data_IF_041582401685
#
_entry.id   IF_041582401685
#
_cell.length_a   1.000
_cell.length_b   1.000
_cell.length_c   1.000
_cell.angle_alpha   90.00
_cell.angle_beta   90.00
_cell.angle_gamma   90.00
#
_symmetry.space_group_name_H-M   'P 1'
#
loop_
_entity.id
_entity.type
_entity.pdbx_description
1 polymer ?
#
# COMPACT_ATOMS: atom_id res chain seq x y z
N UNK A 1 22.98 16.66 -28.72
CA UNK A 1 22.85 16.85 -27.27
C UNK A 1 21.32 17.07 -26.94
N UNK A 2 20.61 15.83 -26.28
CA UNK A 2 19.03 16.11 -26.01
C UNK A 2 19.33 16.80 -24.62
N UNK A 3 18.74 17.83 -24.29
CA UNK A 3 18.98 17.90 -22.29
C UNK A 3 18.28 17.47 -21.92
N UNK A 4 19.21 16.29 -20.73
CA UNK A 4 18.04 15.97 -19.55
C UNK A 4 17.44 16.83 -18.61
N UNK A 5 16.59 16.74 -19.05
CA UNK A 5 15.33 17.48 -18.39
C UNK A 5 15.17 16.45 -17.00
N UNK A 6 15.50 16.14 -15.89
CA UNK A 6 15.59 15.21 -15.38
C UNK A 6 14.37 16.00 -14.10
N UNK A 7 13.58 16.53 -14.38
CA UNK A 7 12.67 16.50 -13.57
C UNK A 7 12.26 15.30 -12.12
N UNK A 8 13.26 15.50 -11.22
CA UNK A 8 12.72 14.35 -10.47
C UNK A 8 11.52 14.55 -9.48
N UNK A 9 10.86 14.05 -9.16
CA UNK A 9 9.30 13.57 -8.05
C UNK A 9 9.98 14.24 -7.00
N UNK A 10 10.16 15.05 -6.41
CA UNK A 10 10.55 15.87 -5.03
C UNK A 10 9.69 15.49 -3.88
N UNK A 11 8.46 15.21 -4.31
CA UNK A 11 7.83 14.66 -3.00
C UNK A 11 7.35 13.11 -2.94
N UNK A 12 8.07 12.61 -3.63
CA UNK A 12 8.56 10.77 -3.31
C UNK A 12 9.74 10.31 -1.95
N UNK A 13 9.56 9.63 -1.12
CA UNK A 13 10.69 9.67 -0.48
C UNK A 13 11.92 9.11 -1.00
N UNK A 14 13.25 10.01 -0.52
CA UNK A 14 14.30 9.81 -0.94
C UNK A 14 15.43 9.11 -1.24
N UNK A 15 14.84 7.61 -1.32
CA UNK A 15 15.18 5.72 -1.23
C UNK A 15 14.09 5.72 -2.69
N UNK A 16 12.78 6.41 -2.62
CA UNK A 16 11.98 5.41 -3.77
C UNK A 16 12.69 5.75 -5.29
N UNK A 17 12.99 4.90 -6.09
CA UNK A 17 13.35 4.36 -7.23
C UNK A 17 12.55 5.62 -8.41
N UNK A 18 11.32 5.69 -7.93
CA UNK A 18 10.31 5.79 -8.91
C UNK A 18 10.16 7.73 -8.51
N UNK A 19 11.53 7.88 -8.02
CA UNK A 19 11.43 9.84 -8.32
C UNK A 19 11.70 10.22 -9.87
N UNK A 20 12.45 9.09 -10.75
CA UNK A 20 12.97 9.26 -11.96
C UNK A 20 12.11 9.01 -12.48
N UNK A 21 12.07 9.87 -13.88
CA UNK A 21 11.52 9.32 -15.33
C UNK A 21 11.92 7.85 -15.73
N UNK A 22 10.58 6.67 -16.13
CA UNK A 22 10.72 6.05 -16.63
C UNK A 22 11.57 5.70 -18.31
N UNK A 23 12.67 4.40 -18.07
CA UNK A 23 12.96 4.14 -19.08
C UNK A 23 12.13 3.34 -19.69
N UNK A 24 11.28 3.45 -20.45
CA UNK A 24 10.36 2.91 -21.53
C UNK A 24 11.18 1.94 -22.23
N UNK A 25 12.35 2.01 -22.86
CA UNK A 25 12.90 0.99 -23.69
C UNK A 25 13.19 0.01 -22.30
N UNK A 26 13.89 0.00 -21.87
CA UNK A 26 14.01 -1.49 -20.11
C UNK A 26 12.54 -1.56 -19.60
N UNK A 27 11.66 -0.90 -19.66
CA UNK A 27 10.29 -1.45 -19.48
C UNK A 27 9.73 -2.82 -20.53
N UNK A 28 10.05 -2.16 -21.25
CA UNK A 28 9.56 -3.10 -22.84
C UNK A 28 10.15 -4.17 -23.11
N UNK A 29 11.83 -3.97 -22.35
CA UNK A 29 12.39 -4.98 -22.82
C UNK A 29 12.71 -6.44 -22.00
N UNK A 30 11.60 -5.99 -20.49
CA UNK A 30 11.29 -6.64 -19.49
C UNK A 30 10.04 -7.16 -19.51
N UNK A 31 9.22 -6.50 -20.16
CA UNK A 31 7.96 -6.72 -20.34
C UNK A 31 7.03 -5.72 -21.90
N UNK A 32 7.49 -6.86 -22.67
CA UNK A 32 7.13 -6.91 -24.28
C UNK A 32 5.62 -6.05 -24.88
N UNK A 33 4.60 -6.46 -23.85
CA UNK A 33 3.59 -5.82 -23.83
C UNK A 33 2.73 -4.35 -23.46
N UNK A 34 3.59 -3.99 -22.81
CA UNK A 34 3.70 -2.26 -22.17
C UNK A 34 3.71 -1.46 -23.79
N UNK A 35 4.71 -2.28 -24.64
CA UNK A 35 4.99 -1.39 -25.93
C UNK A 35 3.52 -0.97 -26.72
N UNK A 36 2.28 -1.50 -26.62
CA UNK A 36 1.08 -1.45 -27.27
C UNK A 36 0.66 -0.03 -26.32
N UNK A 37 0.82 0.10 -24.96
CA UNK A 37 0.44 1.19 -24.64
C UNK A 37 1.03 2.61 -24.58
N UNK A 38 2.26 2.53 -25.16
CA UNK A 38 3.10 3.99 -25.03
C UNK A 38 2.76 5.15 -25.84
N UNK A 39 2.42 6.13 -25.76
CA UNK A 39 2.47 7.12 -26.65
C UNK A 39 2.86 8.34 -26.20
N UNK A 40 3.06 9.34 -26.99
CA UNK A 40 3.94 10.68 -27.10
C UNK A 40 2.84 11.99 -26.55
N UNK A 41 3.26 12.15 -25.25
CA UNK A 41 2.31 13.38 -25.00
C UNK A 41 2.56 14.75 -25.78
N UNK A 42 1.79 15.74 -25.39
CA UNK A 42 2.28 17.16 -25.86
C UNK A 42 3.61 17.64 -25.52
N UNK A 43 4.08 17.35 -24.35
CA UNK A 43 5.45 17.83 -24.44
C UNK A 43 6.81 16.86 -24.81
N UNK A 44 5.91 16.09 -26.15
CA UNK A 44 7.49 14.77 -26.50
C UNK A 44 7.74 13.84 -25.54
N UNK A 45 6.95 13.92 -24.45
CA UNK A 45 7.77 12.50 -23.39
C UNK A 45 6.45 11.17 -23.36
N UNK A 46 7.64 10.27 -23.46
CA UNK A 46 6.99 8.87 -23.92
C UNK A 46 5.88 8.61 -22.33
N UNK A 47 4.63 8.42 -22.50
CA UNK A 47 3.75 8.33 -21.45
C UNK A 47 2.77 7.00 -21.94
N UNK A 48 1.82 6.29 -20.74
CA UNK A 48 1.12 5.64 -20.95
C UNK A 48 -0.66 6.68 -21.08
N UNK A 49 -1.37 5.80 -21.76
CA UNK A 49 -2.98 6.43 -20.90
C UNK A 49 -3.44 6.18 -19.72
N UNK A 50 -3.15 6.65 -18.52
CA UNK A 50 -3.40 6.86 -17.13
C UNK A 50 -5.13 6.47 -17.11
N UNK A 51 -6.02 6.85 -18.14
CA UNK A 51 -7.86 6.50 -18.34
C UNK A 51 -7.84 5.03 -18.34
N UNK A 52 -6.60 4.22 -19.05
CA UNK A 52 -6.87 3.28 -19.50
C UNK A 52 -6.76 2.35 -18.59
N UNK A 53 -7.66 1.18 -18.07
CA UNK A 53 -6.83 0.10 -16.49
C UNK A 53 -5.94 -0.50 -17.21
N UNK A 54 -6.06 -1.17 -18.54
CA UNK A 54 -5.20 -1.94 -19.01
C UNK A 54 -4.28 -1.57 -19.16
N UNK A 55 -3.61 -0.36 -19.28
CA UNK A 55 -2.33 0.68 -19.69
C UNK A 55 -1.57 0.13 -18.32
N UNK A 56 -2.53 0.85 -17.23
CA UNK A 56 -1.53 1.07 -16.19
C UNK A 56 -1.53 -0.25 -15.41
N UNK A 57 -2.21 -1.28 -15.73
CA UNK A 57 -2.16 -2.58 -15.19
C UNK A 57 -0.79 -2.90 -15.81
N UNK A 58 -0.33 -2.96 -16.90
CA UNK A 58 0.60 -3.63 -17.74
C UNK A 58 1.58 -2.81 -17.39
N UNK A 59 1.73 -1.48 -17.26
CA UNK A 59 2.71 -0.15 -16.70
C UNK A 59 3.36 -1.10 -15.47
N UNK A 60 2.47 -1.14 -14.63
CA UNK A 60 2.68 -1.87 -12.94
C UNK A 60 3.42 -3.51 -13.15
N UNK A 61 2.97 -4.32 -14.03
CA UNK A 61 3.62 -5.24 -13.97
C UNK A 61 4.85 -5.08 -14.69
N UNK A 62 5.58 -4.74 -15.60
CA UNK A 62 6.65 -3.83 -16.51
C UNK A 62 7.61 -3.39 -15.06
N UNK A 63 7.09 -2.43 -13.87
CA UNK A 63 7.44 -1.91 -12.85
C UNK A 63 8.11 -3.02 -12.23
N UNK A 64 7.07 -4.65 -12.01
CA UNK A 64 7.43 -4.82 -10.90
C UNK A 64 8.46 -6.09 -11.32
N UNK A 65 8.45 -6.36 -12.76
CA UNK A 65 8.98 -7.10 -13.25
C UNK A 65 10.46 -6.51 -13.12
N UNK A 66 11.15 -5.10 -13.80
CA UNK A 66 11.90 -4.84 -14.22
C UNK A 66 12.86 -4.38 -12.82
N UNK A 67 11.73 -3.90 -11.66
CA UNK A 67 12.84 -3.08 -10.40
C UNK A 67 12.70 -4.15 -9.11
N UNK A 68 11.70 -4.85 -9.12
CA UNK A 68 11.79 -5.26 -7.95
C UNK A 68 11.88 -7.30 -8.49
N UNK A 69 11.57 -7.72 -9.39
CA UNK A 69 11.95 -8.89 -9.81
C UNK A 69 11.11 -10.12 -10.21
N UNK A 70 9.47 -9.35 -10.06
CA UNK A 70 8.33 -10.11 -9.47
C UNK A 70 8.20 -10.21 -11.04
N UNK A 71 7.78 -11.76 -11.36
CA UNK A 71 7.02 -12.31 -12.52
C UNK A 71 5.46 -12.54 -12.34
N UNK A 72 4.86 -12.54 -13.64
CA UNK A 72 3.88 -13.42 -13.72
C UNK A 72 2.65 -12.40 -12.51
N UNK A 73 2.96 -11.10 -12.34
CA UNK A 73 2.15 -10.60 -11.39
C UNK A 73 0.99 -9.95 -12.37
N UNK A 74 -0.78 -10.40 -11.50
CA UNK A 74 -1.17 -10.06 -12.35
C UNK A 74 -2.65 -9.90 -11.28
N UNK A 75 -3.64 -8.94 -11.54
CA UNK A 75 -4.81 -9.03 -10.43
C UNK A 75 -6.15 -9.37 -11.69
N UNK A 76 -7.27 -9.84 -10.61
CA UNK A 76 -8.78 -9.71 -11.53
C UNK A 76 -9.07 -8.31 -11.82
N UNK A 77 -10.03 -8.54 -12.88
CA UNK A 77 -10.61 -7.24 -13.45
C UNK A 77 -11.60 -7.20 -12.16
N UNK A 78 -11.67 -5.53 -11.92
CA UNK A 78 -12.27 -5.08 -10.87
C UNK A 78 -11.55 -4.91 -9.24
N UNK A 79 -10.53 -5.78 -9.52
CA UNK A 79 -9.43 -5.24 -8.72
C UNK A 79 -8.66 -3.84 -8.34
N UNK A 80 -8.64 -3.57 -7.23
CA UNK A 80 -7.69 -2.06 -6.93
C UNK A 80 -6.31 -2.74 -7.64
N UNK A 81 -6.40 -1.63 -8.74
CA UNK A 81 -4.34 -1.54 -9.04
C UNK A 81 -3.85 -0.63 -8.52
N UNK A 82 -2.94 -0.96 -7.85
CA UNK A 82 -2.75 -0.43 -6.81
C UNK A 82 -0.88 1.35 -7.46
N UNK A 83 -0.85 2.23 -7.26
CA UNK A 83 0.21 2.88 -7.34
C UNK A 83 1.59 2.78 -6.97
N UNK A 84 2.23 2.15 -7.74
CA UNK A 84 3.24 1.42 -6.78
C UNK A 84 4.19 2.05 -6.77
N UNK A 85 4.72 3.64 -7.39
CA UNK A 85 5.25 4.59 -6.39
C UNK A 85 4.92 4.96 -4.61
N UNK A 86 3.49 5.14 -4.56
CA UNK A 86 3.43 6.12 -3.48
C UNK A 86 3.10 4.77 -2.48
N UNK A 87 3.00 3.09 -2.95
CA UNK A 87 3.41 1.96 -2.00
C UNK A 87 4.78 1.90 -1.68
N UNK A 88 5.99 2.02 -2.58
CA UNK A 88 6.60 2.37 -2.17
C UNK A 88 7.33 3.01 -0.82
N UNK A 89 6.64 4.12 -1.11
CA UNK A 89 6.97 5.34 0.09
C UNK A 89 6.57 4.78 1.15
N UNK A 90 5.22 4.00 1.54
CA UNK A 90 5.01 3.85 2.60
C UNK A 90 5.74 2.47 3.16
N UNK A 91 6.09 1.92 2.40
CA UNK A 91 7.63 0.70 2.77
C UNK A 91 8.67 1.70 3.26
N UNK A 92 9.26 2.53 2.32
CA UNK A 92 10.44 3.47 2.85
C UNK A 92 9.82 4.43 4.34
N UNK A 93 9.11 4.91 4.40
CA UNK A 93 8.70 5.39 5.83
C UNK A 93 8.71 4.46 7.11
N UNK A 94 8.02 3.35 7.15
CA UNK A 94 7.73 2.31 8.12
C UNK A 94 9.71 1.77 8.10
N UNK A 95 10.42 1.56 7.12
CA UNK A 95 11.76 1.79 7.57
C UNK A 95 12.81 2.82 8.38
N UNK A 96 12.26 4.23 8.10
CA UNK A 96 12.74 5.24 8.73
C UNK A 96 11.96 4.47 10.13
N UNK A 97 10.58 4.67 10.29
CA UNK A 97 10.29 4.22 11.62
C UNK A 97 11.27 3.19 12.53
N UNK A 98 11.34 2.36 12.22
CA UNK A 98 11.66 1.10 12.38
C UNK A 98 13.50 1.52 12.79
N UNK A 99 14.31 2.24 11.82
CA UNK A 99 15.57 2.69 12.44
C UNK A 99 15.81 3.57 13.58
N UNK A 100 14.40 4.60 13.91
CA UNK A 100 14.45 5.01 15.01
C UNK A 100 14.49 4.14 16.39
N UNK A 101 14.22 2.82 16.47
CA UNK A 101 14.28 2.05 17.46
C UNK A 101 15.16 1.15 17.14
N UNK A 102 16.21 1.08 16.14
CA UNK A 102 17.70 0.40 15.66
C UNK A 102 18.76 1.54 15.82
N UNK A 103 19.25 1.83 16.63
CA UNK A 103 20.42 3.12 16.57
C UNK A 103 20.54 3.42 15.04
N UNK A 104 19.04 4.05 14.63
CA UNK A 104 19.43 4.75 13.07
C UNK A 104 19.73 3.66 11.73
N UNK A 105 19.32 2.24 12.36
CA UNK A 105 19.70 1.31 11.34
C UNK A 105 18.96 0.83 10.41
N UNK A 106 18.44 0.46 9.37
CA UNK A 106 17.06 0.22 8.69
C UNK A 106 17.44 -1.60 9.38
N UNK A 107 16.64 -2.02 9.42
CA UNK A 107 16.46 -3.55 10.19
C UNK A 107 16.12 -4.28 8.79
N UNK A 108 16.73 -4.95 8.35
CA UNK A 108 16.83 -5.80 6.89
C UNK A 108 16.62 -7.09 7.18
N UNK A 109 16.27 -7.95 6.51
CA UNK A 109 16.46 -9.68 6.52
C UNK A 109 14.84 -10.44 7.11
N UNK A 110 14.47 -11.49 6.88
CA UNK A 110 13.61 -12.16 7.11
C UNK A 110 13.38 -12.25 8.38
N UNK A 111 13.73 -11.94 9.35
CA UNK A 111 13.50 -11.80 11.06
C UNK A 111 12.66 -10.43 11.24
N UNK A 112 12.35 -9.73 10.20
CA UNK A 112 11.40 -8.50 10.45
C UNK A 112 10.26 -8.53 9.54
N UNK A 113 9.67 -9.20 10.52
CA UNK A 113 7.97 -9.47 10.05
C UNK A 113 7.02 -8.49 10.31
N UNK A 114 6.49 -8.45 9.08
CA UNK A 114 5.20 -7.18 8.76
C UNK A 114 4.17 -7.91 8.64
N UNK A 115 2.63 -7.30 9.32
CA UNK A 115 1.32 -7.80 9.46
C UNK A 115 0.77 -6.67 8.17
N UNK A 116 0.41 -7.15 7.02
CA UNK A 116 0.03 -6.53 6.02
C UNK A 116 -1.80 -7.03 6.12
N UNK A 117 -2.65 -5.45 6.52
CA UNK A 117 -4.00 -5.99 6.54
C UNK A 117 -5.02 -5.64 5.49
N UNK A 118 -5.48 -6.23 4.80
CA UNK A 118 -6.61 -6.08 3.63
C UNK A 118 -5.41 -5.78 2.64
N UNK A 119 -4.60 -6.84 2.81
CA UNK A 119 -3.91 -6.73 1.06
C UNK A 119 -3.92 -6.62 -0.18
N UNK A 120 -5.66 -6.83 -0.10
CA UNK A 120 -5.91 -6.93 -1.53
C UNK A 120 -5.65 -8.60 -2.84
N UNK A 121 -6.36 -8.04 -3.73
CA UNK A 121 -5.92 -9.54 -4.76
C UNK A 121 -4.40 -8.87 -5.47
N UNK A 122 -3.79 -7.84 -4.71
CA UNK A 122 -1.96 -7.29 -5.79
C UNK A 122 -1.34 -7.47 -4.54
N UNK A 123 -1.27 -8.42 -3.61
CA UNK A 123 0.06 -8.17 -2.77
C UNK A 123 1.09 -7.17 -3.11
N UNK A 124 0.38 -5.99 -3.21
CA UNK A 124 1.77 -4.58 -3.33
C UNK A 124 2.74 -4.42 -2.62
N UNK A 125 2.23 -4.37 -0.54
CA UNK A 125 3.69 -4.17 0.46
C UNK A 125 4.18 -5.41 0.55
N UNK A 126 3.43 -6.57 0.43
CA UNK A 126 4.48 -7.82 1.23
C UNK A 126 6.08 -8.27 0.04
N UNK A 127 5.14 -8.00 -1.54
CA UNK A 127 6.00 -7.99 -2.35
C UNK A 127 7.09 -6.61 -2.31
N UNK A 128 7.00 -5.34 -2.21
CA UNK A 128 7.43 -4.18 -2.20
C UNK A 128 8.65 -4.29 -0.78
N UNK A 129 8.21 -4.77 0.54
CA UNK A 129 8.90 -5.03 1.76
C UNK A 129 9.85 -6.08 1.53
N UNK A 130 9.47 -7.21 0.78
CA UNK A 130 10.55 -8.41 0.29
C UNK A 130 11.65 -7.86 -0.24
N UNK A 131 11.12 -7.41 -1.49
CA UNK A 131 12.10 -6.97 -2.46
C UNK A 131 12.84 -5.91 -1.67
N UNK A 132 12.32 -4.60 -1.08
CA UNK A 132 13.62 -3.71 -0.69
C UNK A 132 14.66 -3.79 0.12
N UNK A 133 13.76 -5.09 1.47
CA UNK A 133 14.60 -5.13 2.56
C UNK A 133 14.25 -6.18 2.98
N UNK A 134 14.20 -7.45 2.37
CA UNK A 134 14.07 -8.83 2.14
C UNK A 134 13.26 -9.21 3.79
N UNK A 135 12.52 -8.00 3.90
CA UNK A 135 11.44 -8.15 5.18
C UNK A 135 10.48 -9.72 4.84
N UNK A 136 9.91 -10.20 5.68
CA UNK A 136 9.03 -11.04 5.71
C UNK A 136 7.07 -10.47 5.86
N UNK A 137 6.24 -11.23 5.71
CA UNK A 137 4.79 -10.56 6.18
C UNK A 137 3.84 -12.06 6.38
N UNK A 138 3.35 -11.54 7.25
CA UNK A 138 1.35 -12.28 7.22
C UNK A 138 0.79 -10.89 5.86
N UNK A 139 -0.11 -11.52 5.28
CA UNK A 139 -0.57 -10.91 4.57
C UNK A 139 -2.37 -11.43 4.62
N UNK A 140 -2.98 -10.68 4.91
CA UNK A 140 -4.16 -10.72 5.15
C UNK A 140 -5.46 -10.12 4.47
N UNK A 141 -6.66 -10.49 4.26
CA UNK A 141 -7.91 -10.08 3.51
C UNK A 141 -9.23 -10.75 3.88
N UNK A 142 -9.70 -10.52 3.95
CA UNK A 142 -11.18 -10.90 4.60
C UNK A 142 -11.82 -11.69 2.63
N UNK A 143 -11.77 -11.43 1.78
CA UNK A 143 -12.06 -11.77 0.58
C UNK A 143 -10.93 -13.24 0.08
N UNK A 144 -11.90 -14.48 0.26
CA UNK A 144 -11.18 -15.52 -0.32
C UNK A 144 -10.78 -15.45 -1.68
N UNK A 145 -11.32 -14.70 -2.33
CA UNK A 145 -10.63 -14.67 -4.48
C UNK A 145 -9.37 -13.85 -4.10
N UNK A 146 -9.24 -12.57 -2.88
CA UNK A 146 -8.05 -11.60 -3.02
C UNK A 146 -6.90 -12.94 -2.34
N UNK A 147 -6.81 -13.27 -1.28
CA UNK A 147 -6.09 -14.78 -0.86
C UNK A 147 -5.49 -15.52 -2.10
N UNK A 148 -6.64 -16.14 -2.82
CA UNK A 148 -6.33 -16.98 -3.88
C UNK A 148 -5.61 -16.39 -4.76
N UNK A 149 -5.82 -15.32 -4.91
CA UNK A 149 -5.02 -14.48 -6.12
C UNK A 149 -3.59 -14.29 -5.63
N UNK A 150 -3.47 -13.85 -4.48
CA UNK A 150 -1.76 -13.75 -4.09
C UNK A 150 -1.36 -15.26 -3.99
N UNK A 151 -1.84 -16.37 -3.06
CA UNK A 151 -1.32 -17.18 -3.82
C UNK A 151 -0.69 -18.01 -4.90
N UNK A 152 -1.63 -17.46 -6.33
CA UNK A 152 -0.91 -17.46 -7.37
C UNK A 152 0.54 -16.55 -7.54
N UNK A 153 0.10 -15.11 -6.78
CA UNK A 153 1.40 -14.86 -7.48
C UNK A 153 2.95 -15.20 -6.42
N UNK A 154 2.47 -15.79 -5.14
CA UNK A 154 3.85 -16.33 -4.65
C UNK A 154 4.56 -17.44 -5.12
N UNK A 155 3.44 -18.26 -5.62
CA UNK A 155 3.64 -19.73 -6.69
C UNK A 155 4.51 -19.35 -7.55
N UNK A 156 4.31 -18.18 -8.14
CA UNK A 156 5.18 -17.78 -9.50
C UNK A 156 6.28 -17.31 -9.01
N UNK A 157 6.39 -16.59 -7.73
CA UNK A 157 7.41 -15.90 -7.21
C UNK A 157 8.36 -16.69 -6.05
N UNK A 158 9.00 -17.76 -6.59
CA UNK A 158 10.02 -18.70 -5.42
C UNK A 158 10.28 -17.62 -4.30
N UNK A 159 11.29 -16.25 -4.28
CA UNK A 159 11.62 -15.50 -3.21
C UNK A 159 10.09 -15.25 -2.48
N UNK A 160 9.06 -15.53 -2.77
CA UNK A 160 8.03 -14.84 -1.79
C UNK A 160 7.38 -16.11 -0.75
N UNK A 161 7.90 -17.51 -1.59
CA UNK A 161 7.20 -18.48 -0.94
C UNK A 161 7.50 -18.00 0.35
N UNK A 162 8.46 -18.75 1.00
CA UNK A 162 9.09 -18.39 2.22
C UNK A 162 9.20 -17.22 3.21
N UNK A 163 9.21 -16.19 2.44
CA UNK A 163 8.42 -14.86 3.00
C UNK A 163 6.96 -14.05 3.10
N UNK A 164 6.08 -14.49 2.44
CA UNK A 164 4.78 -14.69 2.32
C UNK A 164 4.14 -15.53 2.94
N UNK A 165 3.61 -15.32 4.20
CA UNK A 165 2.29 -15.99 4.64
C UNK A 165 1.10 -15.34 4.73
N UNK A 166 0.01 -16.81 4.20
CA UNK A 166 -1.56 -15.88 3.45
C UNK A 166 -2.48 -15.87 4.62
N UNK A 167 -3.19 -15.53 5.06
CA UNK A 167 -4.31 -15.33 6.15
C UNK A 167 -5.96 -14.92 5.98
N UNK A 168 -6.75 -15.75 5.82
CA UNK A 168 -7.82 -15.26 5.69
C UNK A 168 -8.37 -14.47 6.58
N UNK A 169 -8.62 -13.38 7.25
CA UNK A 169 -10.06 -12.73 7.56
C UNK A 169 -11.31 -13.54 7.51
N UNK A 170 -11.73 -14.49 8.69
CA UNK A 170 -12.89 -14.94 8.15
C UNK A 170 -14.20 -14.19 8.86
N UNK A 171 -13.91 -13.09 9.90
CA UNK A 171 -15.21 -12.37 10.90
C UNK A 171 -14.42 -11.14 10.55
N UNK A 172 -15.08 -10.17 9.36
CA UNK A 172 -14.97 -9.17 8.91
C UNK A 172 -15.14 -7.99 9.89
N UNK A 173 -15.81 -7.93 11.44
CA UNK A 173 -15.71 -7.31 12.12
C UNK A 173 -14.71 -7.52 13.33
N UNK A 174 -13.52 -8.27 12.91
CA UNK A 174 -12.20 -8.23 13.22
C UNK A 174 -10.73 -7.88 12.71
N UNK A 175 -9.80 -7.03 12.91
CA UNK A 175 -8.82 -6.87 12.37
C UNK A 175 -7.37 -7.94 12.67
N UNK A 176 -7.32 -7.81 13.63
CA UNK A 176 -5.58 -9.08 14.13
C UNK A 176 -6.97 -10.10 14.91
N UNK A 177 -8.25 -10.20 15.53
CA UNK A 177 -8.46 -11.32 16.46
C UNK A 177 -8.97 -12.42 15.31
N UNK A 178 -7.85 -13.90 15.81
CA UNK A 178 -8.06 -14.71 14.68
C UNK A 178 -6.80 -15.04 14.05
N UNK A 179 -5.74 -13.65 13.25
CA UNK A 179 -4.88 -13.54 12.50
C UNK A 179 -3.57 -13.48 13.48
N UNK A 180 -3.58 -12.58 14.84
CA UNK A 180 -2.46 -12.45 15.37
C UNK A 180 -2.52 -13.92 17.03
N UNK A 181 -1.52 -14.84 16.78
CA UNK A 181 -1.52 -16.18 17.36
C UNK A 181 -0.59 -15.75 18.49
N UNK A 182 -0.17 -16.46 20.15
CA UNK A 182 0.29 -15.49 21.44
C UNK A 182 1.71 -15.72 20.74
N UNK A 183 2.20 -16.62 20.07
CA UNK A 183 3.84 -16.66 19.40
C UNK A 183 4.24 -15.70 18.49
N UNK A 184 3.14 -14.79 17.43
CA UNK A 184 3.42 -13.90 16.62
C UNK A 184 4.19 -12.73 17.33
N UNK A 185 5.11 -12.04 17.07
CA UNK A 185 5.73 -10.85 16.95
C UNK A 185 6.21 -10.12 15.75
N UNK A 186 5.23 -8.97 15.51
CA UNK A 186 5.64 -7.92 14.46
C UNK A 186 6.40 -7.06 14.71
N UNK A 187 7.69 -6.54 13.83
CA UNK A 187 7.71 -5.58 13.74
C UNK A 187 6.82 -4.30 13.48
N UNK A 188 5.91 -4.41 12.26
CA UNK A 188 4.82 -3.45 12.46
C UNK A 188 3.90 -4.22 11.89
N UNK A 189 2.67 -3.53 12.07
CA UNK A 189 1.37 -3.79 11.19
C UNK A 189 1.38 -2.13 10.13
N UNK A 190 0.78 -3.13 9.05
CA UNK A 190 0.47 -2.02 8.01
C UNK A 190 -0.49 -2.06 7.24
N UNK A 191 -1.58 -1.17 7.04
CA UNK A 191 -3.16 -0.38 6.96
C UNK A 191 -3.42 0.41 5.68
N UNK A 192 -3.79 0.07 4.30
CA UNK A 192 -4.51 0.99 3.73
C UNK A 192 -6.33 0.57 3.60
N UNK A 193 -6.54 1.34 4.70
CA UNK A 193 -7.90 1.01 4.78
C UNK A 193 -9.07 1.39 3.39
N UNK A 194 -10.08 0.86 3.84
CA UNK A 194 -11.24 1.61 2.73
C UNK A 194 -11.23 3.08 3.16
N UNK A 195 -11.81 3.48 1.99
CA UNK A 195 -11.47 5.42 2.82
C UNK A 195 -13.47 5.88 2.76
N UNK A 196 -14.27 4.90 1.75
CA UNK A 196 -15.84 5.46 1.87
C UNK A 196 -16.43 5.10 2.95
N UNK A 197 -17.60 6.03 3.30
CA UNK A 197 -18.50 5.00 4.44
C UNK A 197 -19.41 3.95 3.42
N UNK A 198 -19.83 4.30 2.02
CA UNK A 198 -20.58 3.82 1.38
C UNK A 198 -20.24 4.11 0.13
N UNK A 199 -20.81 2.58 -0.87
CA UNK A 199 -20.71 2.20 -1.90
C UNK A 199 -20.91 3.65 -2.94
N UNK A 200 -22.05 4.42 -2.39
CA UNK A 200 -22.66 5.62 -3.40
C UNK A 200 -21.30 6.77 -3.45
N UNK A 201 -20.99 7.09 -1.81
CA UNK A 201 -19.25 7.53 -1.82
C UNK A 201 -18.21 7.47 -2.69
N UNK A 202 -18.07 5.81 -2.97
CA UNK A 202 -16.65 5.58 -3.69
C UNK A 202 -17.44 5.84 -5.29
N UNK A 203 -18.36 5.66 -5.61
CA UNK A 203 -18.98 5.89 -6.62
C UNK A 203 -19.04 7.48 -7.16
N UNK A 204 -19.04 8.52 -6.78
CA UNK A 204 -19.31 9.52 -6.78
C UNK A 204 -17.58 9.91 -6.90
N UNK A 205 -16.36 9.50 -5.76
CA UNK A 205 -15.13 10.11 -5.99
C UNK A 205 -14.73 9.48 -7.25
N UNK A 206 -15.00 8.30 -7.22
CA UNK A 206 -14.90 7.49 -8.95
C UNK A 206 -15.08 8.65 -10.13
N UNK A 207 -16.56 8.97 -10.08
CA UNK A 207 -17.08 9.18 -11.42
C UNK A 207 -15.84 11.06 -11.55
N UNK A 208 -15.28 12.35 -10.56
CA UNK A 208 -14.96 12.80 -10.46
C UNK A 208 -13.70 12.43 -10.70
N UNK A 209 -12.98 11.81 -10.24
CA UNK A 209 -11.10 10.95 -10.84
C UNK A 209 -11.42 10.71 -12.80
N UNK A 210 -12.26 9.91 -13.28
CA UNK A 210 -12.80 9.77 -14.59
C UNK A 210 -13.17 11.03 -15.04
N UNK A 211 -14.07 11.77 -14.85
CA UNK A 211 -14.09 13.44 -15.36
C UNK A 211 -12.61 14.37 -15.67
N UNK A 212 -11.81 14.24 -15.06
CA UNK A 212 -10.84 15.13 -14.11
C UNK A 212 -9.51 14.44 -15.53
N UNK A 213 -9.69 13.58 -15.44
CA UNK A 213 -8.99 12.53 -16.75
C UNK A 213 -8.95 12.66 -17.96
N UNK A 214 -10.51 13.15 -18.43
CA UNK A 214 -11.12 13.02 -19.62
C UNK A 214 -12.09 13.88 -19.53
N UNK A 215 -11.70 15.36 -19.91
CA UNK A 215 -12.79 16.47 -19.62
C UNK A 215 -13.40 16.42 -20.97
N UNK A 216 -13.10 15.70 -21.98
CA UNK A 216 -13.90 15.86 -23.43
C UNK A 216 -14.60 14.91 -23.39
N UNK A 217 -14.78 13.73 -22.98
CA UNK A 217 -15.82 12.72 -23.08
C UNK A 217 -16.97 12.62 -21.60
N UNK A 218 -17.35 14.03 -21.96
CA UNK A 218 -18.98 14.17 -21.65
C UNK A 218 -19.83 13.32 -21.94
N UNK A 219 -20.03 12.09 -21.71
CA UNK A 219 -21.60 11.37 -21.68
C UNK A 219 -21.74 10.19 -22.10
N UNK A 220 -22.35 9.46 -21.12
CA UNK A 220 -22.85 8.47 -21.16
C UNK A 220 -22.00 6.84 -21.59
N UNK A 221 -21.29 6.73 -20.59
CA UNK A 221 -20.52 5.14 -19.96
C UNK A 221 -20.78 5.39 -18.74
N UNK A 222 -21.58 4.46 -17.47
CA UNK A 222 -20.77 4.20 -16.37
C UNK A 222 -19.28 4.57 -16.71
N UNK A 223 -18.71 4.93 -15.50
CA UNK A 223 -17.46 5.06 -15.78
C UNK A 223 -16.52 3.94 -15.29
N UNK A 224 -15.76 3.71 -16.36
CA UNK A 224 -14.64 2.21 -16.08
C UNK A 224 -13.51 2.45 -14.74
N UNK A 225 -13.39 2.01 -14.22
CA UNK A 225 -12.94 2.78 -12.59
C UNK A 225 -11.54 1.98 -13.26
N UNK A 226 -10.20 2.96 -13.78
CA UNK A 226 -9.21 2.86 -13.74
C UNK A 226 -8.14 2.51 -12.53
N UNK A 227 -8.47 2.21 -11.30
CA UNK A 227 -8.37 1.93 -10.53
C UNK A 227 -9.19 1.29 -9.93
N UNK A 228 -9.92 0.09 -10.40
CA UNK A 228 -11.12 -0.80 -9.88
C UNK A 228 -10.74 -1.27 -8.37
N UNK A 229 -11.65 -1.28 -7.48
CA UNK A 229 -11.73 -2.18 -6.37
C UNK A 229 -12.86 -2.90 -6.03
N UNK A 230 -13.26 -4.13 -6.02
CA UNK A 230 -14.56 -4.59 -4.93
C UNK A 230 -15.09 -3.94 -4.34
N UNK A 231 -16.37 -3.70 -3.99
CA UNK A 231 -17.13 -2.52 -3.56
C UNK A 231 -16.22 -2.57 -1.85
N UNK A 232 -15.94 -3.58 -1.49
CA UNK A 232 -15.48 -3.52 0.21
C UNK A 232 -13.99 -2.89 0.09
N UNK A 233 -13.06 -3.50 -1.26
CA UNK A 233 -12.09 -2.40 -1.08
C UNK A 233 -12.13 -1.05 -0.90
N UNK A 234 -13.00 -0.27 -1.11
CA UNK A 234 -13.16 0.87 -1.33
C UNK A 234 -14.06 1.47 0.09
N UNK A 235 -14.97 0.49 0.36
CA UNK A 235 -15.72 1.41 1.44
C UNK A 235 -15.71 0.57 2.20
N UNK A 236 -16.44 0.82 4.13
CA UNK A 236 -16.87 0.04 4.90
C UNK A 236 -17.73 0.64 5.22
N UNK A 237 -18.37 0.17 6.71
CA UNK A 237 -19.41 0.86 7.57
C UNK A 237 -18.49 1.38 8.74
N UNK A 238 -19.32 2.84 8.25
CA UNK A 238 -18.44 4.29 9.25
C UNK A 238 -17.04 4.82 8.64
N UNK A 239 -16.32 4.28 7.48
CA UNK A 239 -15.89 4.72 6.31
C UNK A 239 -13.89 4.77 7.38
N UNK A 240 -12.93 5.47 6.87
CA UNK A 240 -11.84 5.58 7.21
C UNK A 240 -11.89 5.42 8.59
N UNK A 241 -12.76 6.50 9.38
CA UNK A 241 -12.80 6.78 10.64
C UNK A 241 -12.77 5.60 11.38
N UNK A 242 -14.37 5.01 11.12
CA UNK A 242 -14.83 3.69 11.51
C UNK A 242 -14.13 2.60 11.61
N UNK A 243 -12.98 2.23 10.33
CA UNK A 243 -11.97 1.20 10.76
C UNK A 243 -10.74 1.05 11.16
N UNK A 244 -10.49 2.82 10.91
CA UNK A 244 -9.30 3.34 12.02
C UNK A 244 -9.43 2.96 13.82
N UNK A 245 -10.09 3.86 13.93
CA UNK A 245 -10.82 3.38 15.63
C UNK A 245 -10.81 1.94 16.03
N UNK A 246 -11.68 1.21 14.76
CA UNK A 246 -11.88 0.19 15.57
C UNK A 246 -10.32 -0.59 15.49
N UNK A 247 -9.25 -0.72 14.56
CA UNK A 247 -8.28 -1.42 14.50
C UNK A 247 -7.38 -0.62 15.67
N UNK A 248 -7.72 0.62 16.61
CA UNK A 248 -7.17 1.45 17.35
C UNK A 248 -7.16 0.62 18.95
N UNK A 249 -8.55 0.19 19.02
CA UNK A 249 -9.57 -0.64 20.03
C UNK A 249 -8.74 -1.71 20.22
N UNK A 250 -8.68 -2.51 18.90
CA UNK A 250 -8.21 -3.96 18.77
C UNK A 250 -6.86 -3.95 18.93
N UNK A 251 -6.32 -3.10 18.84
CA UNK A 251 -4.61 -3.15 18.88
C UNK A 251 -4.15 -3.09 20.49
N UNK A 252 -5.05 -2.93 21.13
CA UNK A 252 -4.57 -2.64 22.68
C UNK A 252 -4.63 -4.55 22.97
N UNK A 253 -5.07 -5.05 22.35
CA UNK A 253 -5.03 -6.91 22.99
C UNK A 253 -3.91 -7.41 22.27
N UNK A 254 -3.16 -6.84 21.27
CA UNK A 254 -1.64 -7.53 20.86
C UNK A 254 -0.69 -5.86 20.96
N UNK A 255 -0.60 -5.36 22.31
CA UNK A 255 0.18 -4.22 22.60
C UNK A 255 1.86 -4.63 22.86
N UNK A 256 2.12 -6.03 23.40
CA UNK A 256 2.94 -6.88 23.66
C UNK A 256 3.60 -7.47 22.26
N UNK A 257 2.99 -7.96 21.42
CA UNK A 257 3.22 -8.41 20.58
C UNK A 257 3.65 -7.33 19.09
N UNK A 258 3.41 -6.35 19.02
CA UNK A 258 3.55 -5.48 17.82
C UNK A 258 4.55 -4.11 18.16
N UNK A 259 5.61 -4.33 17.90
CA UNK A 259 6.31 -2.60 17.98
C UNK A 259 5.56 -1.29 17.46
N UNK A 260 5.40 -1.56 16.33
CA UNK A 260 4.09 -0.21 15.59
C UNK A 260 3.13 -0.79 14.83
N UNK A 261 2.29 -0.22 15.59
CA UNK A 261 0.84 -0.49 14.60
C UNK A 261 1.04 0.93 13.72
N UNK A 262 0.66 0.59 12.26
CA UNK A 262 0.32 1.81 11.31
C UNK A 262 -0.58 1.62 10.38
N UNK A 263 -1.34 2.47 9.70
CA UNK A 263 -2.53 2.83 9.07
C UNK A 263 -2.15 3.77 8.51
N UNK A 264 -2.64 3.85 6.76
CA UNK A 264 -2.86 5.74 5.87
C UNK A 264 -3.97 5.95 6.30
N UNK A 265 -3.78 6.82 6.40
CA UNK A 265 -5.22 8.23 6.63
C UNK A 265 -5.41 8.76 5.55
N UNK A 266 -6.38 9.28 5.17
CA UNK A 266 -6.76 9.99 3.83
C UNK A 266 -7.38 11.06 3.56
N UNK A 267 -7.73 11.25 5.15
CA UNK A 267 -8.64 12.84 5.24
C UNK A 267 -8.47 13.33 6.64
N UNK A 268 -7.12 14.16 6.35
CA UNK A 268 -7.31 15.26 7.55
C UNK A 268 -7.92 15.82 8.51
N UNK A 269 -9.08 15.71 8.33
CA UNK A 269 -10.11 15.72 9.22
C UNK A 269 -10.10 14.47 10.00
N UNK A 270 -9.94 13.26 9.72
CA UNK A 270 -10.38 12.34 10.74
C UNK A 270 -8.86 12.32 11.57
N UNK A 271 -7.68 13.20 11.69
CA UNK A 271 -7.15 12.84 12.83
C UNK A 271 -6.97 13.42 13.91
N UNK A 272 -7.96 14.80 14.49
CA UNK A 272 -8.41 14.84 15.99
C UNK A 272 -9.25 13.52 16.49
N UNK A 273 -9.81 13.05 15.77
CA UNK A 273 -11.11 12.14 16.07
C UNK A 273 -9.86 10.68 16.67
N UNK A 274 -8.90 10.41 15.66
CA UNK A 274 -8.00 9.19 15.84
C UNK A 274 -6.93 9.33 17.40
N UNK A 275 -6.30 11.28 17.23
CA UNK A 275 -5.32 11.40 18.47
C UNK A 275 -6.57 11.14 19.22
N UNK A 276 -7.70 12.00 19.53
CA UNK A 276 -8.28 10.78 20.48
C UNK A 276 -8.78 9.42 21.41
N UNK A 277 -8.41 8.99 20.18
CA UNK A 277 -9.25 7.90 20.58
C UNK A 277 -7.63 6.64 21.26
N UNK A 278 -6.28 7.05 20.33
CA UNK A 278 -4.75 6.97 21.07
C UNK A 278 -4.75 7.26 22.40
N UNK A 279 -4.96 8.27 23.09
CA UNK A 279 -4.98 9.03 23.99
C UNK A 279 -5.97 7.92 24.92
N UNK A 280 -7.05 7.64 24.56
CA UNK A 280 -8.68 7.11 26.05
C UNK A 280 -7.64 6.20 25.71
N UNK A 281 -6.94 4.82 24.40
CA UNK A 281 -6.49 3.69 25.17
C UNK A 281 -5.30 3.87 25.71
N UNK A 282 -4.79 4.86 25.56
CA UNK A 282 -3.41 5.16 26.24
C UNK A 282 -2.06 4.63 25.73
N UNK A 283 -2.14 4.84 24.11
CA UNK A 283 -1.26 4.51 23.46
C UNK A 283 0.47 5.27 23.62
N UNK A 284 1.04 4.87 23.80
CA UNK A 284 2.70 5.51 25.20
C UNK A 284 3.17 6.27 23.93
N UNK A 285 3.59 5.86 22.63
CA UNK A 285 4.16 6.28 21.22
C UNK A 285 3.23 6.58 20.39
N UNK A 286 3.11 8.21 19.63
CA UNK A 286 1.82 8.34 18.67
C UNK A 286 2.67 9.20 17.34
N UNK A 287 3.41 8.93 16.39
CA UNK A 287 3.53 9.61 15.32
C UNK A 287 2.43 9.79 14.06
N UNK A 288 3.27 10.98 13.67
CA UNK A 288 2.43 11.00 11.93
C UNK A 288 3.31 11.49 11.20
N UNK A 289 3.24 10.76 10.43
CA UNK A 289 4.65 11.07 8.91
C UNK A 289 3.32 11.39 8.28
N UNK A 290 3.54 12.47 7.43
CA UNK A 290 3.33 13.32 6.09
C UNK A 290 3.99 12.57 4.96
N UNK A 291 3.09 12.25 3.96
CA UNK A 291 3.55 11.39 2.75
C UNK A 291 2.58 12.01 1.35
N UNK A 292 3.39 12.95 1.22
CA UNK A 292 2.85 13.64 -0.04
C UNK A 292 3.44 13.02 -1.57
N UNK A 293 2.04 12.83 -2.05
CA UNK A 293 1.99 12.16 -3.32
C UNK A 293 1.33 13.15 -4.40
N UNK A 294 1.76 13.84 -4.73
CA UNK A 294 1.76 15.11 -6.03
C UNK A 294 0.36 15.79 -5.43
N UNK A 295 -0.44 15.73 -5.83
CA UNK A 295 -1.63 16.96 -5.15
C UNK A 295 -2.35 16.07 -4.41
N UNK A 296 -1.88 15.25 -3.72
CA UNK A 296 -2.53 14.64 -2.47
C UNK A 296 -1.82 14.44 -1.07
N UNK A 297 -1.75 14.75 -0.14
CA UNK A 297 -1.09 14.45 1.13
C UNK A 297 -1.67 13.58 1.78
N UNK A 298 -1.61 12.23 2.07
CA UNK A 298 -1.82 10.84 2.42
C UNK A 298 -1.13 11.20 3.66
N UNK A 299 -1.43 10.96 5.02
CA UNK A 299 -0.08 10.30 6.43
C UNK A 299 0.02 9.34 6.77
N UNK A 300 0.92 8.39 7.28
CA UNK A 300 1.11 7.40 8.14
C UNK A 300 0.87 7.84 9.36
N UNK A 301 -0.38 7.24 10.28
CA UNK A 301 -0.26 7.19 11.63
C UNK A 301 0.10 6.35 12.28
N UNK A 302 0.99 6.06 13.21
CA UNK A 302 1.85 5.01 13.85
C UNK A 302 1.62 5.32 15.08
N UNK A 303 1.26 4.24 15.73
CA UNK A 303 1.28 3.86 17.44
C UNK A 303 2.53 2.79 18.34
N UNK A 304 1.79 3.14 19.41
CA UNK A 304 3.08 1.77 20.00
C UNK A 304 2.82 1.87 21.11
N UNK A 305 2.10 0.66 21.81
CA UNK A 305 1.88 0.73 23.24
C UNK A 305 3.12 0.27 24.71
N UNK A 306 4.28 -0.10 23.84
CA UNK A 306 5.77 -0.20 24.60
C UNK A 306 6.63 1.17 24.76
N UNK A 307 7.20 1.19 26.17
CA UNK A 307 7.83 1.89 26.31
C UNK A 307 8.87 2.32 25.51
N UNK A 308 9.79 3.29 25.87
CA UNK A 308 10.70 3.70 24.61
C UNK A 308 11.67 2.79 24.82
N UNK A 309 12.37 2.10 26.33
CA UNK A 309 13.30 1.12 26.76
C UNK A 309 12.93 -0.10 25.82
N UNK A 310 11.44 -0.65 25.96
CA UNK A 310 11.01 -1.60 25.48
C UNK A 310 11.36 -1.66 23.77
N UNK A 311 10.92 -0.42 23.38
CA UNK A 311 10.82 -0.18 21.56
C UNK A 311 12.63 -0.35 21.59
N UNK A 312 13.23 0.05 22.57
CA UNK A 312 14.80 -0.12 22.04
C UNK A 312 15.51 -1.76 21.62
N UNK A 313 14.79 -2.14 23.01
CA UNK A 313 14.93 -3.40 23.42
C UNK A 313 14.44 -4.88 22.38
N UNK A 314 13.43 -4.09 21.02
CA UNK A 314 12.73 -4.89 20.23
C UNK A 314 14.33 -5.59 19.85
N UNK A 315 14.21 -7.14 19.68
CA UNK A 315 14.83 -7.79 18.22
C UNK A 315 14.00 -8.07 17.10
N UNK A 316 14.63 -8.01 16.19
CA UNK A 316 14.08 -7.77 14.98
C UNK A 316 14.78 -9.33 14.16
#
# INVERSE_FOLDING_TARGET
MKAENNSQKDNLHPRNIHRSRYDFDLLISNCPELKTFISINKFGIETIDFSNPLAVKTLNKALLQTYYNIQNWDIPKNSLCPPIPGRADYIHYIADLLAETNNGQIPEGNSVMGLDIGTGANLIYPILGNSIYNWSFVATDIYKTSIENCSKIIEANPKLIDAISLQQQTESRFIFKNIIIPEDRFAFTMCNPPFHASAEEANKSTSRKVSNLNPKEKKNTNPVLNFGGQNAELWCNGGEIGFVTQMIYESVKYASQCLWFTTLVSKKENLSSIYKTLKKVNAVSVKTIEMPQGQKNSRIVAWSFLSNTEQTAWKF
#
